data_IF_441674294362
#
_entry.id   IF_441674294362
#
_cell.length_a   1.000
_cell.length_b   1.000
_cell.length_c   1.000
_cell.angle_alpha   90.00
_cell.angle_beta   90.00
_cell.angle_gamma   90.00
#
_symmetry.space_group_name_H-M   'P 1'
#
loop_
_entity.id
_entity.type
_entity.pdbx_description
1 polymer ?
#
# COMPACT_ATOMS: atom_id res chain seq x y z
N UNK A 1 -15.09 0.30 -5.24
CA UNK A 1 -15.63 1.57 -5.59
C UNK A 1 -14.61 1.69 -6.88
N UNK A 2 -15.44 1.96 -8.06
CA UNK A 2 -14.97 2.50 -9.42
C UNK A 2 -14.27 4.50 -8.64
N UNK A 3 -13.27 4.95 -8.72
CA UNK A 3 -12.53 6.16 -8.39
C UNK A 3 -13.12 6.72 -10.15
N UNK A 4 -13.54 7.76 -10.62
CA UNK A 4 -14.49 8.53 -11.44
C UNK A 4 -13.14 9.40 -12.20
N UNK A 5 -12.70 9.03 -13.32
CA UNK A 5 -11.98 10.08 -13.96
C UNK A 5 -11.76 11.35 -13.41
N UNK A 6 -10.52 11.68 -13.45
CA UNK A 6 -10.16 13.76 -13.27
C UNK A 6 -11.14 13.91 -14.89
N UNK A 7 -11.79 14.65 -14.72
CA UNK A 7 -12.46 15.28 -15.87
C UNK A 7 -11.84 16.77 -16.20
N UNK A 8 -11.63 16.95 -17.27
CA UNK A 8 -10.84 18.23 -17.89
C UNK A 8 -10.81 19.70 -17.44
N UNK A 9 -12.26 19.70 -16.77
CA UNK A 9 -12.51 21.13 -16.35
C UNK A 9 -12.15 20.79 -14.71
N UNK A 10 -12.05 19.75 -14.16
CA UNK A 10 -11.53 19.72 -12.71
C UNK A 10 -9.85 20.13 -12.60
N UNK A 11 -9.82 21.13 -11.84
CA UNK A 11 -8.79 21.58 -10.90
C UNK A 11 -8.40 20.67 -9.72
N UNK A 12 -7.00 20.00 -9.92
CA UNK A 12 -6.78 19.36 -8.89
C UNK A 12 -5.52 20.27 -8.17
N UNK A 13 -5.10 20.36 -7.03
CA UNK A 13 -4.08 20.89 -6.02
C UNK A 13 -2.96 21.13 -6.86
N UNK A 14 -2.17 19.71 -7.22
CA UNK A 14 -1.04 19.79 -7.83
C UNK A 14 -1.18 20.92 -9.39
N UNK A 15 -2.56 20.88 -10.09
CA UNK A 15 -2.14 21.78 -11.28
C UNK A 15 -2.28 23.12 -11.04
N UNK A 16 -2.99 23.33 -10.01
CA UNK A 16 -2.98 25.03 -9.25
C UNK A 16 -1.60 25.12 -8.72
N UNK A 17 -0.63 24.24 -8.06
CA UNK A 17 0.70 24.58 -7.27
C UNK A 17 1.61 24.74 -8.47
N UNK A 18 1.42 24.02 -9.38
CA UNK A 18 2.45 24.08 -10.85
C UNK A 18 2.28 25.51 -11.28
N UNK A 19 1.37 25.94 -11.52
CA UNK A 19 0.80 27.36 -11.71
C UNK A 19 1.28 28.79 -11.59
N UNK A 20 1.81 28.62 -10.05
CA UNK A 20 2.25 29.44 -9.60
C UNK A 20 4.15 28.95 -9.30
N UNK A 21 4.48 28.08 -9.96
CA UNK A 21 5.16 27.88 -9.78
C UNK A 21 6.36 26.99 -8.66
N UNK A 22 5.14 26.38 -8.27
CA UNK A 22 5.29 25.19 -6.71
C UNK A 22 6.11 23.35 -7.51
N UNK A 23 7.10 23.35 -7.24
CA UNK A 23 7.20 21.80 -7.79
C UNK A 23 6.25 20.58 -6.70
N UNK A 24 5.62 20.18 -7.66
CA UNK A 24 4.88 18.31 -7.38
C UNK A 24 5.41 17.66 -7.80
N UNK A 25 5.21 16.66 -6.60
CA UNK A 25 5.58 14.67 -6.32
C UNK A 25 4.70 14.61 -6.11
N UNK A 26 4.28 13.23 -6.37
CA UNK A 26 3.62 11.93 -5.95
C UNK A 26 4.60 10.59 -5.82
N UNK A 27 4.34 10.34 -4.73
CA UNK A 27 5.32 9.02 -4.07
C UNK A 27 3.90 8.29 -3.62
N UNK A 28 4.22 7.13 -4.31
CA UNK A 28 2.71 6.08 -4.01
C UNK A 28 2.68 4.57 -4.28
N UNK A 29 2.23 3.83 -3.29
CA UNK A 29 2.35 2.48 -3.76
C UNK A 29 0.89 1.42 -4.38
N UNK A 30 0.03 2.70 -4.46
CA UNK A 30 -2.13 3.14 -4.63
C UNK A 30 -2.01 2.58 -6.53
N UNK A 31 -2.18 1.70 -6.59
CA UNK A 31 -1.95 1.51 -8.16
C UNK A 31 -3.41 2.08 -8.80
N UNK A 32 -4.27 1.82 -7.82
CA UNK A 32 -5.59 2.69 -8.91
C UNK A 32 -5.17 3.92 -9.47
N UNK A 33 -4.41 4.52 -9.04
CA UNK A 33 -4.29 5.96 -9.46
C UNK A 33 -3.66 5.90 -11.12
N UNK A 34 -3.13 4.49 -11.29
CA UNK A 34 -2.65 4.14 -12.78
C UNK A 34 -3.57 2.76 -13.60
N UNK A 35 -4.77 2.68 -12.70
CA UNK A 35 -5.30 1.72 -13.75
C UNK A 35 -6.01 2.56 -14.87
N UNK A 36 -6.28 1.37 -15.75
CA UNK A 36 -7.47 1.83 -16.56
C UNK A 36 -8.74 2.54 -15.93
N UNK A 37 -9.05 3.73 -16.59
CA UNK A 37 -10.35 4.18 -16.07
C UNK A 37 -9.94 4.99 -14.52
N UNK A 38 -8.84 5.50 -14.65
CA UNK A 38 -8.63 6.01 -13.52
C UNK A 38 -8.61 7.53 -13.59
N UNK A 39 -8.54 8.09 -14.47
CA UNK A 39 -8.13 9.43 -15.48
C UNK A 39 -7.40 9.81 -15.06
N UNK A 40 -6.19 9.59 -15.12
CA UNK A 40 -4.81 10.40 -14.84
C UNK A 40 -4.99 11.19 -13.26
N UNK A 41 -4.82 10.58 -12.59
CA UNK A 41 -4.67 11.21 -11.02
C UNK A 41 -3.53 11.73 -10.84
N UNK A 42 -2.10 11.37 -11.43
CA UNK A 42 -0.95 11.19 -11.35
C UNK A 42 -0.68 12.69 -12.37
N UNK A 43 -1.14 12.78 -13.73
CA UNK A 43 -0.75 13.71 -14.61
C UNK A 43 -0.17 15.19 -14.19
N UNK A 44 -1.07 15.54 -13.69
CA UNK A 44 -0.68 16.83 -12.82
C UNK A 44 0.23 16.73 -12.28
N UNK A 45 0.78 16.00 -11.30
CA UNK A 45 2.58 16.43 -10.98
C UNK A 45 3.23 16.60 -11.68
N UNK A 46 4.39 17.50 -11.40
CA UNK A 46 5.85 17.63 -12.36
C UNK A 46 6.31 15.99 -12.00
N UNK A 47 6.23 15.43 -11.33
CA UNK A 47 7.18 14.03 -11.25
C UNK A 47 6.02 13.23 -10.42
N UNK A 48 6.58 11.96 -10.47
CA UNK A 48 5.80 10.81 -9.80
C UNK A 48 7.06 9.62 -9.60
N UNK A 49 6.64 8.67 -8.28
CA UNK A 49 7.43 7.60 -8.41
C UNK A 49 6.44 6.47 -7.82
N UNK A 50 6.12 5.12 -8.50
CA UNK A 50 4.79 4.45 -8.18
C UNK A 50 5.79 3.00 -7.73
N UNK A 51 5.68 2.67 -6.21
CA UNK A 51 5.89 1.59 -5.96
C UNK A 51 5.34 0.38 -6.38
N UNK A 52 5.42 -0.15 -7.36
CA UNK A 52 4.90 -1.29 -8.02
C UNK A 52 3.93 -2.77 -7.00
N UNK A 53 2.95 -3.53 -7.84
CA UNK A 53 2.83 -4.66 -6.85
C UNK A 53 2.05 -4.91 -5.86
N UNK A 54 1.65 -3.67 -5.30
CA UNK A 54 0.85 -4.20 -4.31
C UNK A 54 -0.64 -4.13 -4.61
N UNK A 55 -1.43 -4.85 -3.35
CA UNK A 55 -3.05 -5.27 -3.96
C UNK A 55 -3.20 -6.19 -5.17
N UNK A 56 -4.07 -5.74 -6.17
CA UNK A 56 -4.32 -6.03 -7.77
C UNK A 56 -3.86 -5.89 -8.31
N UNK A 57 -2.33 -4.87 -8.10
CA UNK A 57 -1.90 -4.14 -9.48
C UNK A 57 -1.22 -5.57 -10.14
N UNK A 58 -1.41 -4.83 -11.57
CA UNK A 58 -0.71 -6.07 -12.42
C UNK A 58 0.50 -6.69 -12.62
N UNK A 59 1.18 -7.70 -13.12
CA UNK A 59 2.46 -8.05 -12.72
C UNK A 59 3.68 -7.22 -13.23
N UNK A 60 4.59 -7.19 -12.36
CA UNK A 60 5.21 -6.09 -12.30
C UNK A 60 7.25 -6.50 -13.54
N UNK A 61 6.96 -7.88 -13.25
CA UNK A 61 8.04 -8.95 -13.88
C UNK A 61 7.50 -9.83 -14.81
N UNK A 62 8.29 -11.03 -15.04
CA UNK A 62 7.93 -12.13 -15.68
C UNK A 62 6.90 -12.49 -15.31
N UNK A 63 6.13 -13.15 -15.90
CA UNK A 63 5.20 -14.41 -15.02
C UNK A 63 5.73 -15.21 -14.34
N UNK A 64 5.07 -15.37 -12.97
CA UNK A 64 5.83 -16.43 -11.97
C UNK A 64 4.57 -17.24 -11.09
N UNK A 65 4.90 -18.38 -10.68
CA UNK A 65 3.58 -19.12 -9.93
C UNK A 65 3.57 -17.70 -8.55
N UNK A 66 2.56 -17.90 -8.23
CA UNK A 66 1.81 -16.79 -6.66
C UNK A 66 2.67 -17.63 -5.51
N UNK A 67 2.87 -16.72 -4.97
CA UNK A 67 3.24 -17.45 -3.49
C UNK A 67 1.81 -18.95 -3.18
N UNK A 68 2.52 -19.92 -2.90
CA UNK A 68 1.38 -21.01 -2.38
C UNK A 68 1.25 -20.85 -1.18
N UNK A 69 1.45 -20.55 -0.01
CA UNK A 69 1.38 -20.25 1.47
C UNK A 69 -0.13 -18.50 1.43
N UNK A 70 0.81 -17.83 0.40
CA UNK A 70 -0.71 -16.66 0.38
C UNK A 70 -1.55 -16.64 -0.28
N UNK A 71 -1.27 -17.41 -1.53
CA UNK A 71 -2.67 -18.00 -2.00
C UNK A 71 -3.63 -18.90 -1.60
N UNK A 72 -2.99 -19.51 -0.41
CA UNK A 72 -4.05 -20.24 0.93
C UNK A 72 -4.56 -19.29 2.24
N UNK A 73 -3.87 -18.19 2.32
CA UNK A 73 -4.35 -16.94 2.96
C UNK A 73 -5.30 -15.99 2.60
N UNK A 74 -5.97 -15.99 1.45
CA UNK A 74 -6.33 -15.33 0.81
C UNK A 74 -8.03 -16.36 0.42
N UNK A 75 -8.96 -15.50 1.35
CA UNK A 75 -10.33 -15.96 0.68
C UNK A 75 -10.90 -16.26 -0.52
N UNK A 76 -10.82 -16.75 -1.01
CA UNK A 76 -11.77 -17.07 -2.56
C UNK A 76 -13.31 -16.02 -3.18
N UNK A 77 -13.55 -15.59 -2.12
CA UNK A 77 -14.31 -14.80 -2.43
C UNK A 77 -16.30 -15.31 -2.51
N UNK A 78 -16.65 -14.76 -2.83
CA UNK A 78 -18.11 -14.72 -2.65
C UNK A 78 -18.92 -15.96 -3.15
N UNK A 79 -19.29 -17.47 -2.65
CA UNK A 79 -19.89 -18.29 -3.31
C UNK A 79 -19.26 -19.24 -4.29
N UNK A 80 -19.81 -19.94 -4.42
CA UNK A 80 -19.13 -21.18 -5.24
C UNK A 80 -18.47 -21.11 -6.67
N UNK A 81 -17.98 -19.61 -7.06
CA UNK A 81 -17.50 -19.27 -8.29
C UNK A 81 -16.53 -18.54 -7.87
N UNK A 82 -15.10 -18.59 -8.58
CA UNK A 82 -14.13 -17.86 -8.11
C UNK A 82 -14.39 -16.65 -8.71
N UNK A 83 -14.44 -15.80 -8.05
CA UNK A 83 -14.65 -14.24 -8.35
C UNK A 83 -13.56 -13.78 -9.09
N UNK A 84 -13.81 -12.71 -10.50
CA UNK A 84 -12.59 -12.01 -10.98
C UNK A 84 -11.85 -11.33 -10.37
N UNK A 85 -12.45 -10.87 -8.90
CA UNK A 85 -11.58 -10.62 -7.62
C UNK A 85 -10.90 -11.70 -7.04
N UNK A 86 -11.05 -12.53 -6.74
CA UNK A 86 -9.92 -13.90 -6.39
C UNK A 86 -8.79 -13.55 -7.45
N UNK A 87 -8.92 -13.67 -9.01
CA UNK A 87 -8.18 -14.23 -9.54
C UNK A 87 -7.16 -13.02 -9.95
N UNK A 88 -7.82 -11.55 -9.10
CA UNK A 88 -6.53 -10.55 -9.08
C UNK A 88 -5.64 -10.60 -7.79
N UNK A 89 -6.55 -11.34 -6.37
CA UNK A 89 -5.65 -11.55 -5.27
C UNK A 89 -4.67 -12.48 -5.66
N UNK A 90 -3.96 -13.17 -6.59
CA UNK A 90 -3.04 -14.11 -7.10
C UNK A 90 -2.09 -13.17 -7.62
N UNK A 91 -2.75 -12.01 -8.28
CA UNK A 91 -1.78 -11.23 -8.74
C UNK A 91 -0.52 -10.22 -7.57
N UNK A 92 -0.83 -10.51 -6.54
CA UNK A 92 -0.42 -9.61 -5.32
C UNK A 92 0.41 -11.01 -4.80
N UNK A 93 -0.47 -12.15 -4.77
CA UNK A 93 0.51 -13.53 -4.53
C UNK A 93 2.34 -13.68 -5.25
N UNK A 94 1.73 -12.93 -6.44
CA UNK A 94 2.73 -13.55 -7.79
C UNK A 94 3.84 -12.33 -7.25
N UNK A 95 3.64 -11.10 -7.56
CA UNK A 95 4.15 -9.63 -7.22
C UNK A 95 5.00 -9.96 -6.23
N UNK A 96 4.84 -10.52 -4.44
CA UNK A 96 5.29 -10.76 -3.25
C UNK A 96 6.19 -11.80 -3.26
N UNK A 97 6.02 -12.59 -4.17
CA UNK A 97 6.82 -14.20 -4.40
C UNK A 97 8.22 -14.33 -4.06
N UNK A 98 8.57 -13.24 -4.41
CA UNK A 98 10.45 -13.46 -4.03
C UNK A 98 10.70 -12.76 -2.64
N UNK A 99 9.64 -11.63 -2.31
CA UNK A 99 9.79 -11.22 -0.91
C UNK A 99 10.16 -11.82 0.00
N UNK A 100 11.55 -11.26 0.85
CA UNK A 100 12.13 -11.77 2.13
C UNK A 100 11.09 -11.59 3.65
N UNK A 101 10.23 -12.66 4.09
CA UNK A 101 9.44 -11.79 5.19
C UNK A 101 10.90 -11.52 5.85
N UNK A 102 12.03 -11.68 5.91
CA UNK A 102 12.66 -11.15 7.34
C UNK A 102 13.30 -10.07 7.03
N UNK A 103 13.05 -9.35 5.47
CA UNK A 103 13.60 -8.23 5.38
C UNK A 103 12.62 -6.84 5.36
N UNK A 104 12.15 -6.28 6.07
CA UNK A 104 10.89 -5.25 5.94
C UNK A 104 11.07 -4.29 4.56
N UNK A 105 12.38 -4.22 3.73
CA UNK A 105 12.55 -3.20 2.91
C UNK A 105 11.90 -3.77 1.25
N UNK A 106 11.76 -4.54 1.22
CA UNK A 106 10.66 -5.56 0.16
C UNK A 106 9.78 -4.75 0.41
N UNK A 107 8.97 -4.76 1.81
CA UNK A 107 7.57 -4.31 1.49
C UNK A 107 7.25 -2.95 1.82
N UNK A 108 5.58 -2.69 0.62
CA UNK A 108 4.97 -1.48 -0.21
C UNK A 108 5.97 -0.22 1.07
N UNK A 109 4.81 -0.08 2.02
CA UNK A 109 5.62 1.19 3.06
C UNK A 109 6.62 1.25 3.53
N UNK A 110 7.56 0.49 3.82
CA UNK A 110 9.12 0.78 3.90
C UNK A 110 9.41 1.63 2.85
N UNK A 111 9.57 1.04 0.90
CA UNK A 111 9.49 1.43 0.07
C UNK A 111 9.37 2.90 -0.29
N UNK A 112 7.84 3.16 -0.12
CA UNK A 112 7.09 4.48 0.11
C UNK A 112 7.96 5.44 0.76
N UNK A 113 7.92 4.55 1.64
CA UNK A 113 8.61 6.25 2.98
C UNK A 113 9.98 6.44 2.71
N UNK A 114 11.09 4.94 2.42
CA UNK A 114 12.32 5.51 1.92
C UNK A 114 12.52 6.39 0.66
N UNK A 115 11.63 6.38 -0.63
CA UNK A 115 11.36 6.89 -1.14
C UNK A 115 11.47 8.01 -1.21
N UNK A 116 10.63 8.45 -0.15
CA UNK A 116 10.13 9.80 0.18
C UNK A 116 11.07 10.71 0.96
N UNK A 117 11.60 10.29 1.83
CA UNK A 117 12.25 10.14 2.73
C UNK A 117 14.08 10.95 1.58
N UNK A 118 14.06 9.99 0.71
CA UNK A 118 15.08 10.62 -0.52
C UNK A 118 15.30 11.55 -0.93
N UNK A 119 13.35 11.78 -1.15
CA UNK A 119 13.35 13.20 -2.21
C UNK A 119 13.15 13.94 -1.50
N UNK A 120 12.69 14.17 -0.42
CA UNK A 120 13.39 15.36 0.61
C UNK A 120 14.59 15.68 0.73
N UNK A 121 15.54 14.82 1.29
CA UNK A 121 17.41 15.56 1.33
C UNK A 121 17.59 15.16 0.07
N UNK A 122 17.04 15.15 -1.38
CA UNK A 122 18.01 15.49 -2.41
C UNK A 122 17.48 16.62 -3.05
N UNK A 123 15.94 17.39 -2.44
CA UNK A 123 15.53 18.57 -3.08
C UNK A 123 15.20 19.65 -1.67
N UNK A 124 15.76 18.97 -0.59
CA UNK A 124 15.99 20.24 0.82
C UNK A 124 16.55 21.95 0.55
N UNK A 125 17.08 21.74 0.04
CA UNK A 125 17.65 23.44 -0.99
C UNK A 125 16.51 24.14 -2.08
N UNK A 126 15.81 22.88 -2.37
CA UNK A 126 14.48 23.75 -3.70
C UNK A 126 13.91 24.64 -3.08
N UNK A 127 13.32 25.41 -4.20
CA UNK A 127 12.35 26.80 -3.37
C UNK A 127 11.23 26.24 -2.80
N UNK A 128 9.80 26.20 -3.79
CA UNK A 128 8.52 26.19 -3.10
C UNK A 128 8.51 24.25 -3.68
N UNK A 129 7.74 23.79 -2.76
CA UNK A 129 7.39 22.14 -3.24
C UNK A 129 6.30 21.98 -2.70
N UNK A 130 5.16 21.09 -3.27
CA UNK A 130 4.22 19.89 -2.72
C UNK A 130 4.54 18.30 -3.17
N UNK A 131 4.49 17.85 -1.96
CA UNK A 131 4.80 16.61 -2.23
C UNK A 131 3.92 15.68 -1.63
N UNK A 132 2.91 14.93 -2.29
CA UNK A 132 1.88 14.37 -1.74
C UNK A 132 2.13 12.66 -1.51
N UNK A 133 2.35 12.00 -0.48
CA UNK A 133 2.38 10.77 -0.08
C UNK A 133 1.45 10.27 -0.04
N UNK A 134 1.43 9.19 -0.59
CA UNK A 134 -0.06 8.15 -0.52
C UNK A 134 0.88 6.95 -0.36
N UNK A 135 0.69 6.31 0.76
CA UNK A 135 1.26 4.62 1.11
C UNK A 135 -0.82 3.93 1.26
N UNK A 136 -0.69 2.80 0.24
CA UNK A 136 -2.16 2.07 0.37
C UNK A 136 -1.91 1.42 1.65
N UNK A 137 -0.85 0.94 2.23
CA UNK A 137 -0.87 0.08 3.73
C UNK A 137 -1.29 1.36 4.52
N UNK A 138 -2.73 0.85 5.45
CA UNK A 138 -2.96 -0.54 5.96
C UNK A 138 -3.59 -1.38 5.25
N UNK A 139 -4.26 -1.11 3.93
CA UNK A 139 -5.78 -1.37 3.60
C UNK A 139 -4.52 -3.44 3.48
N UNK A 140 -5.53 -4.23 3.12
CA UNK A 140 -5.57 -5.49 2.99
C UNK A 140 -4.63 -5.71 1.47
N UNK A 141 -3.95 -7.12 1.26
CA UNK A 141 -3.79 -7.64 2.29
C UNK A 141 -2.92 -7.58 3.79
N UNK A 142 -3.11 -7.73 4.52
CA UNK A 142 -2.73 -7.69 5.90
C UNK A 142 -1.16 -8.34 6.11
N UNK A 143 -0.49 -8.84 4.74
CA UNK A 143 0.57 -9.76 5.05
C UNK A 143 1.63 -8.40 5.43
N UNK A 144 2.57 -8.59 6.38
CA UNK A 144 3.63 -8.31 7.01
C UNK A 144 4.77 -8.89 7.10
N UNK A 145 6.59 -8.39 6.96
CA UNK A 145 7.42 -9.03 7.24
C UNK A 145 7.41 -9.27 9.16
N UNK A 146 8.01 -10.28 9.60
CA UNK A 146 8.59 -9.93 10.79
C UNK A 146 9.48 -8.80 11.50
N UNK A 147 9.06 -8.16 12.24
CA UNK A 147 8.45 -9.06 13.63
C UNK A 147 7.15 -8.86 13.84
N UNK A 148 6.27 -7.93 12.88
CA UNK A 148 5.18 -7.09 12.45
C UNK A 148 4.52 -8.42 12.70
N UNK A 149 4.43 -9.53 11.85
CA UNK A 149 3.79 -10.80 11.62
C UNK A 149 3.40 -10.94 13.08
N UNK A 150 4.15 -11.49 13.85
CA UNK A 150 3.90 -12.44 15.17
C UNK A 150 3.62 -10.92 16.34
N UNK A 151 3.76 -9.78 15.86
CA UNK A 151 3.77 -9.18 17.30
C UNK A 151 2.61 -9.16 17.95
N UNK A 152 1.77 -9.08 17.49
CA UNK A 152 0.06 -9.36 18.50
C UNK A 152 -0.88 -10.29 18.62
N UNK A 153 0.17 -11.62 18.42
CA UNK A 153 -0.59 -13.32 17.70
C UNK A 153 0.40 -13.67 18.59
N UNK A 154 -0.24 -15.04 19.30
CA UNK A 154 0.53 -16.29 19.35
C UNK A 154 0.24 -17.07 18.24
N UNK A 155 -0.50 -17.22 17.41
CA UNK A 155 -0.92 -17.94 15.85
C UNK A 155 0.54 -17.69 15.46
N UNK A 156 0.64 -19.03 14.25
CA UNK A 156 1.57 -18.78 13.32
C UNK A 156 1.63 -18.02 12.10
N UNK A 157 2.16 -17.12 11.81
CA UNK A 157 1.80 -16.21 11.09
C UNK A 157 1.36 -16.75 9.50
N UNK A 158 2.10 -17.81 9.37
CA UNK A 158 2.67 -18.73 8.62
C UNK A 158 1.31 -19.91 7.95
N UNK A 159 0.56 -20.10 8.77
CA UNK A 159 -0.65 -21.03 8.91
C UNK A 159 -1.46 -20.86 8.08
N UNK A 160 -1.80 -21.41 6.86
CA UNK A 160 -2.58 -21.56 5.63
C UNK A 160 -4.43 -21.60 5.73
N UNK A 161 -4.89 -21.92 6.99
CA UNK A 161 -5.37 -21.98 7.61
C UNK A 161 -6.35 -20.48 8.13
N UNK A 162 -5.06 -19.55 8.00
CA UNK A 162 -5.58 -17.78 8.19
C UNK A 162 -5.19 -16.97 7.77
N UNK A 163 -6.70 -16.45 7.37
CA UNK A 163 -6.23 -15.61 6.27
C UNK A 163 -5.66 -14.38 6.61
N UNK A 164 -4.68 -13.95 6.09
CA UNK A 164 -4.09 -12.41 5.72
C UNK A 164 -5.03 -11.59 4.60
N UNK A 165 -5.57 -11.94 3.94
CA UNK A 165 -6.80 -11.03 3.18
C UNK A 165 -7.75 -12.04 2.94
N UNK A 166 -8.97 -11.60 4.17
CA UNK A 166 -10.30 -11.95 4.34
C UNK A 166 -11.38 -11.69 3.65
N UNK A 167 -12.23 -11.87 3.63
CA UNK A 167 -13.50 -11.93 2.67
C UNK A 167 -13.92 -10.65 2.94
N UNK A 168 -14.32 -9.73 2.44
CA UNK A 168 -15.14 -8.10 1.98
C UNK A 168 -16.17 -8.45 2.30
N UNK A 169 -17.03 -8.35 3.47
CA UNK A 169 -18.29 -8.26 4.33
C UNK A 169 -18.75 -7.81 4.98
N UNK A 170 -19.90 -7.39 5.26
CA UNK A 170 -20.65 -7.62 6.92
C UNK A 170 -19.77 -8.72 8.06
N UNK A 171 -19.51 -7.83 8.52
CA UNK A 171 -19.09 -8.79 10.22
C UNK A 171 -19.94 -8.15 11.60
N UNK A 172 -21.56 -8.17 10.96
CA UNK A 172 -22.65 -8.46 12.06
C UNK A 172 -22.65 -9.81 12.31
N UNK A 173 -22.98 -10.26 13.75
CA UNK A 173 -23.30 -11.20 14.27
C UNK A 173 -24.26 -11.80 13.22
N UNK A 174 -23.71 -13.33 12.53
CA UNK A 174 -24.14 -14.29 12.08
C UNK A 174 -24.34 -13.74 10.51
N UNK A 175 -23.67 -13.36 10.06
CA UNK A 175 -23.45 -13.06 8.54
C UNK A 175 -21.73 -13.18 8.30
N UNK A 176 -20.91 -13.02 9.14
CA UNK A 176 -19.47 -13.51 9.10
C UNK A 176 -19.66 -14.90 9.25
N UNK A 177 -18.53 -15.42 8.00
CA UNK A 177 -18.63 -17.09 8.23
C UNK A 177 -16.73 -17.18 8.79
N UNK A 178 -16.46 -15.95 9.63
CA UNK A 178 -15.23 -15.85 10.14
C UNK A 178 -15.19 -16.23 11.76
N UNK A 179 -14.68 -17.25 12.15
CA UNK A 179 -14.56 -17.56 13.61
C UNK A 179 -13.97 -16.81 14.38
N UNK A 180 -13.93 -16.49 15.60
CA UNK A 180 -13.55 -15.63 16.29
C UNK A 180 -11.93 -15.95 16.51
N UNK A 181 -11.35 -17.01 16.18
CA UNK A 181 -9.41 -16.97 16.18
C UNK A 181 -9.37 -16.37 14.61
N UNK A 182 -9.99 -16.25 13.65
CA UNK A 182 -9.45 -15.82 12.46
C UNK A 182 -9.70 -14.34 12.31
N UNK A 183 -11.08 -13.52 13.10
CA UNK A 183 -11.06 -12.32 13.02
C UNK A 183 -9.90 -11.98 13.99
N UNK A 184 -9.35 -12.46 15.05
CA UNK A 184 -8.54 -11.55 16.18
C UNK A 184 -7.14 -12.12 15.36
N UNK A 185 -7.00 -13.03 14.64
CA UNK A 185 -6.13 -13.15 13.52
C UNK A 185 -5.55 -11.81 12.39
N UNK A 186 -7.15 -11.72 12.01
CA UNK A 186 -6.51 -10.33 10.77
C UNK A 186 -6.38 -9.22 11.73
N UNK A 187 -6.75 -9.12 12.85
CA UNK A 187 -6.91 -7.95 14.02
C UNK A 187 -5.05 -7.50 13.84
N UNK A 188 -4.61 -8.49 14.51
CA UNK A 188 -3.15 -8.52 14.42
C UNK A 188 -2.27 -8.46 13.76
N UNK A 189 -2.78 -8.75 12.50
CA UNK A 189 -2.22 -8.76 11.23
C UNK A 189 -1.98 -7.20 10.92
N UNK A 190 -3.46 -6.57 11.11
CA UNK A 190 -3.77 -5.30 10.64
C UNK A 190 -2.49 -4.71 11.86
N UNK A 191 -2.55 -4.67 13.16
CA UNK A 191 -2.01 -3.99 14.20
C UNK A 191 -0.71 -3.94 13.45
N UNK A 192 0.12 -5.00 12.97
CA UNK A 192 1.36 -5.02 12.56
C UNK A 192 1.73 -3.92 11.70
N UNK A 193 0.52 -4.36 10.43
CA UNK A 193 1.04 -3.26 9.30
C UNK A 193 1.09 -2.37 10.13
N UNK A 194 -0.02 -1.59 10.85
CA UNK A 194 0.26 -0.42 11.70
C UNK A 194 1.28 0.14 12.13
N UNK A 195 1.96 -1.06 13.27
CA UNK A 195 3.38 -0.70 13.84
C UNK A 195 4.48 -0.34 12.64
N UNK A 196 4.32 -1.01 11.87
CA UNK A 196 5.20 -0.84 10.45
C UNK A 196 5.24 0.16 9.47
N UNK A 197 4.32 0.43 9.36
CA UNK A 197 3.63 2.18 8.75
C UNK A 197 4.34 3.21 9.45
N UNK A 198 4.11 3.18 10.66
CA UNK A 198 4.32 4.32 11.47
C UNK A 198 5.61 4.38 12.04
N UNK A 199 6.70 3.55 12.25
CA UNK A 199 7.97 2.85 12.35
C UNK A 199 8.64 3.34 10.94
N UNK A 200 8.49 3.34 9.70
CA UNK A 200 8.51 3.48 8.71
C UNK A 200 8.64 4.74 7.85
N UNK A 201 7.33 5.15 8.51
CA UNK A 201 6.51 6.86 8.55
C UNK A 201 7.47 7.87 9.35
N UNK A 202 8.50 7.48 10.32
CA UNK A 202 9.33 7.57 11.08
C UNK A 202 10.75 8.53 10.09
N UNK A 203 11.51 7.62 9.02
CA UNK A 203 12.41 8.06 8.06
C UNK A 203 12.17 9.45 7.56
N UNK A 204 10.62 9.64 7.80
CA UNK A 204 9.96 10.95 6.27
C UNK A 204 10.58 12.06 7.49
N UNK A 205 10.14 11.84 8.61
CA UNK A 205 10.04 12.63 10.01
C UNK A 205 11.55 13.19 10.47
N UNK A 206 12.38 12.01 10.24
CA UNK A 206 14.33 12.49 9.96
C UNK A 206 14.44 12.93 9.34
N UNK A 207 14.16 12.58 7.80
CA UNK A 207 14.65 14.07 6.63
C UNK A 207 14.35 15.52 6.92
N UNK A 208 12.98 15.50 7.13
CA UNK A 208 12.56 16.74 7.44
C UNK A 208 13.45 17.61 8.60
N UNK A 209 13.60 16.50 9.55
CA UNK A 209 14.57 17.22 10.99
C UNK A 209 16.26 17.82 10.83
N UNK A 210 16.53 16.36 9.60
CA UNK A 210 17.88 16.48 8.85
C UNK A 210 18.13 18.05 8.11
N UNK A 211 16.79 18.28 6.91
CA UNK A 211 16.80 19.23 6.56
C UNK A 211 16.53 20.41 7.14
N UNK A 212 16.06 20.23 8.29
CA UNK A 212 15.72 21.30 9.01
C UNK A 212 14.30 22.30 8.33
N UNK A 213 13.38 21.45 7.80
CA UNK A 213 12.24 21.73 7.11
C UNK A 213 11.09 22.04 8.13
N UNK A 214 10.78 21.61 9.38
CA UNK A 214 9.73 21.50 9.85
C UNK A 214 9.09 23.27 10.17
N UNK A 215 9.81 24.05 10.37
CA UNK A 215 9.37 25.33 10.46
C UNK A 215 9.11 26.29 8.85
N UNK A 216 9.03 25.31 7.78
CA UNK A 216 9.13 26.03 6.44
C UNK A 216 7.80 25.05 6.01
N UNK A 217 7.72 23.48 6.42
CA UNK A 217 6.66 22.82 5.85
C UNK A 217 5.51 23.48 6.47
N UNK A 218 4.13 23.06 5.68
CA UNK A 218 2.92 23.26 6.48
C UNK A 218 1.99 21.64 6.41
#
# INVERSE_FOLDING_TARGET
AVLGPVEPFDTTVPAAARREGVVTQLITDHYHYFQHGSGGYFEDFNGFEFVRGHETDAWTTAPRDPNPRLTAQTTDGYGDQPSLEYANRQQYARNVADFDEADETDFFAPQVFSKTADWLRANDDWGQWFCYVDSFDVHEPFHCPEPYASMYTDEDPRDPALDVWPYYGPTDEGQSEMTDREIDFVRAQFAGKVTMVDRWFGRVLDALDDGKLWNETM
#
